data_IF_173867943218
#
_entry.id   IF_173867943218
#
_cell.length_a   1.000
_cell.length_b   1.000
_cell.length_c   1.000
_cell.angle_alpha   90.00
_cell.angle_beta   90.00
_cell.angle_gamma   90.00
#
_symmetry.space_group_name_H-M   'P 1'
#
loop_
_entity.id
_entity.type
_entity.pdbx_description
1 polymer ?
#
# COMPACT_ATOMS: atom_id res chain seq x y z
N UNK A 1 -24.24 -15.74 -3.80
CA UNK A 1 -23.90 -14.37 -4.39
C UNK A 1 -23.38 -13.30 -3.01
N UNK A 2 -22.51 -13.02 -3.42
CA UNK A 2 -21.71 -12.15 -2.39
C UNK A 2 -22.04 -10.40 -2.91
N UNK A 3 -22.10 -9.21 -1.96
CA UNK A 3 -22.07 -8.26 -2.33
C UNK A 3 -20.42 -7.83 -2.12
N UNK A 4 -19.96 -7.09 -3.16
CA UNK A 4 -18.56 -6.68 -3.13
C UNK A 4 -18.63 -5.08 -3.84
N UNK A 5 -17.84 -4.54 -3.32
CA UNK A 5 -17.29 -2.95 -3.74
C UNK A 5 -16.18 -3.48 -4.24
N UNK A 6 -15.56 -2.22 -6.07
CA UNK A 6 -14.17 -2.28 -5.97
C UNK A 6 -12.98 -1.08 -5.43
N UNK A 7 -12.53 -1.11 -4.99
CA UNK A 7 -11.75 -0.31 -4.54
C UNK A 7 -10.23 0.27 -5.01
N UNK A 8 -9.73 1.52 -5.12
CA UNK A 8 -8.81 1.38 -5.93
C UNK A 8 -7.92 2.20 -4.95
N UNK A 9 -6.64 2.46 -4.63
CA UNK A 9 -5.93 2.82 -3.40
C UNK A 9 -5.10 4.19 -4.36
N UNK A 10 -4.76 3.49 -5.36
CA UNK A 10 -3.70 4.63 -6.49
C UNK A 10 -4.16 4.88 -7.92
N UNK A 11 -4.07 6.07 -8.58
CA UNK A 11 -5.07 6.64 -9.66
C UNK A 11 -4.72 5.12 -10.38
N UNK A 12 -3.63 4.66 -10.76
CA UNK A 12 -3.17 3.64 -11.46
C UNK A 12 -2.37 2.60 -10.84
N UNK A 13 -3.03 2.06 -9.77
CA UNK A 13 -3.39 0.87 -8.94
C UNK A 13 -4.33 -0.39 -9.25
N UNK A 14 -4.17 -1.38 -8.38
CA UNK A 14 -5.04 -2.31 -8.91
C UNK A 14 -6.19 -2.13 -8.13
N UNK A 15 -7.37 -2.47 -8.59
CA UNK A 15 -8.64 -2.05 -7.69
C UNK A 15 -8.19 -4.04 -6.62
N UNK A 16 -9.31 -3.37 -5.70
CA UNK A 16 -9.21 -4.71 -4.58
C UNK A 16 -10.98 -4.80 -4.19
N UNK A 17 -11.39 -6.30 -3.89
CA UNK A 17 -12.87 -6.37 -3.74
C UNK A 17 -12.81 -5.91 -2.17
N UNK A 18 -13.78 -5.38 -1.46
CA UNK A 18 -14.06 -4.88 -0.44
C UNK A 18 -16.01 -5.53 0.18
N UNK A 19 -16.51 -5.59 1.18
CA UNK A 19 -17.64 -5.99 1.45
C UNK A 19 -18.09 -4.68 1.96
N UNK A 20 -19.09 -3.81 1.52
CA UNK A 20 -20.23 -2.60 1.77
C UNK A 20 -20.33 -2.77 2.92
N UNK A 21 -20.41 -3.86 3.98
CA UNK A 21 -21.25 -3.85 4.78
C UNK A 21 -22.41 -2.95 4.89
N UNK A 22 -22.95 -3.38 3.82
CA UNK A 22 -24.89 -2.95 3.87
C UNK A 22 -24.47 -1.65 3.65
N UNK A 23 -23.65 -0.57 3.68
CA UNK A 23 -23.58 0.75 3.26
C UNK A 23 -23.87 1.02 2.16
N UNK A 24 -25.22 1.88 1.61
CA UNK A 24 -25.18 2.20 0.39
C UNK A 24 -23.89 3.14 -0.28
N UNK A 25 -23.32 2.30 -1.63
CA UNK A 25 -21.86 2.85 -2.02
C UNK A 25 -22.13 2.99 -3.20
N UNK A 26 -21.79 4.36 -3.91
CA UNK A 26 -22.02 4.34 -5.26
C UNK A 26 -20.52 4.87 -6.04
N UNK A 27 -20.19 4.11 -7.33
CA UNK A 27 -18.98 4.60 -8.12
C UNK A 27 -18.68 6.22 -7.33
N UNK A 28 -16.94 6.38 -7.37
CA UNK A 28 -16.94 7.71 -6.95
C UNK A 28 -16.86 7.85 -5.47
N UNK A 29 -17.40 7.04 -4.79
CA UNK A 29 -17.02 7.24 -3.04
C UNK A 29 -16.17 7.09 -2.47
N UNK A 30 -15.63 7.80 -1.61
CA UNK A 30 -14.56 7.21 -1.02
C UNK A 30 -14.77 6.60 0.28
N UNK A 31 -13.80 5.44 0.53
CA UNK A 31 -14.23 4.71 1.97
C UNK A 31 -12.80 4.68 2.71
N UNK A 32 -13.21 4.11 4.31
CA UNK A 32 -12.20 3.50 5.07
C UNK A 32 -11.87 1.98 5.36
N UNK A 33 -10.78 1.74 4.50
CA UNK A 33 -10.84 0.21 4.97
C UNK A 33 -8.87 -0.47 5.93
N UNK A 34 -9.09 -1.23 6.28
CA UNK A 34 -8.47 -1.70 7.30
C UNK A 34 -7.33 -3.09 5.96
N UNK A 35 -6.30 -2.32 6.07
CA UNK A 35 -5.74 -3.44 5.39
C UNK A 35 -3.84 -4.02 5.57
N UNK A 36 -3.16 -5.29 5.13
CA UNK A 36 -2.29 -5.60 5.92
C UNK A 36 -1.50 -4.09 6.32
N UNK A 37 -1.58 -3.00 5.65
CA UNK A 37 -0.35 -1.87 5.40
C UNK A 37 -1.16 -0.50 6.51
N UNK A 38 -2.12 -0.96 7.15
CA UNK A 38 -2.59 0.00 8.32
C UNK A 38 -4.45 0.36 7.70
N UNK A 39 -4.84 1.27 8.06
CA UNK A 39 -6.08 1.67 7.64
C UNK A 39 -5.56 2.74 6.45
N UNK A 40 -6.12 3.09 5.27
CA UNK A 40 -6.28 3.10 4.35
C UNK A 40 -7.66 4.10 3.44
N UNK A 41 -7.52 5.11 2.94
CA UNK A 41 -8.66 5.74 2.40
C UNK A 41 -8.50 5.21 0.56
N UNK A 42 -9.54 4.90 -0.17
CA UNK A 42 -9.28 4.20 -1.21
C UNK A 42 -11.01 5.05 -1.78
N UNK A 43 -10.64 4.93 -3.09
CA UNK A 43 -11.46 5.22 -4.04
C UNK A 43 -12.47 4.23 -5.07
N UNK A 44 -13.79 4.37 -4.83
CA UNK A 44 -14.57 3.30 -4.55
C UNK A 44 -14.93 3.34 -6.84
N UNK A 45 -14.20 2.29 -7.42
CA UNK A 45 -13.64 2.00 -9.05
C UNK A 45 -15.34 1.24 -9.24
N UNK A 46 -15.93 0.89 -8.73
CA UNK A 46 -17.57 0.35 -8.68
C UNK A 46 -18.13 0.03 -7.66
N UNK A 47 -19.25 0.79 -7.46
CA UNK A 47 -20.01 0.34 -6.70
C UNK A 47 -20.93 -1.00 -6.57
N UNK A 48 -21.40 -1.16 -5.23
CA UNK A 48 -22.04 -2.73 -5.03
C UNK A 48 -22.69 -3.14 -6.20
N UNK A 49 -21.99 -4.19 -6.31
CA UNK A 49 -22.16 -5.40 -7.46
C UNK A 49 -22.41 -6.67 -6.92
N UNK A 50 -23.22 -8.01 -7.05
CA UNK A 50 -22.86 -9.37 -6.83
C UNK A 50 -22.21 -10.14 -7.47
N UNK A 51 -21.46 -10.96 -6.77
CA UNK A 51 -20.69 -11.75 -7.83
C UNK A 51 -20.83 -13.16 -7.04
N UNK A 52 -20.61 -14.31 -8.24
CA UNK A 52 -20.84 -15.43 -7.56
C UNK A 52 -19.71 -15.89 -6.14
N UNK A 53 -19.91 -16.48 -4.92
CA UNK A 53 -19.34 -17.12 -3.79
C UNK A 53 -18.16 -17.94 -4.00
N UNK A 54 -17.44 -18.38 -5.84
CA UNK A 54 -16.29 -18.74 -6.41
C UNK A 54 -15.80 -18.24 -6.69
N UNK A 55 -15.70 -16.37 -7.13
CA UNK A 55 -15.28 -15.23 -7.67
C UNK A 55 -14.90 -14.53 -6.31
N UNK A 56 -15.14 -14.65 -5.18
CA UNK A 56 -15.14 -13.68 -3.82
C UNK A 56 -13.63 -14.35 -3.07
N UNK A 57 -12.51 -13.81 -2.51
CA UNK A 57 -11.51 -14.18 -2.08
C UNK A 57 -12.02 -14.05 -1.21
N UNK A 58 -11.70 -15.63 -0.48
CA UNK A 58 -11.52 -16.22 0.84
C UNK A 58 -12.12 -15.27 2.00
N UNK A 59 -11.13 -14.50 2.39
CA UNK A 59 -10.69 -13.40 3.34
C UNK A 59 -11.43 -11.94 2.98
N UNK A 60 -12.80 -11.41 2.01
CA UNK A 60 -13.45 -10.17 2.17
C UNK A 60 -13.54 -10.02 3.24
N UNK A 61 -12.92 -8.52 3.15
CA UNK A 61 -12.93 -8.00 4.29
C UNK A 61 -14.00 -6.49 4.62
N UNK A 62 -14.75 -5.99 5.21
CA UNK A 62 -15.83 -4.80 5.14
C UNK A 62 -14.59 -3.73 5.24
N UNK A 63 -15.83 -2.75 4.40
CA UNK A 63 -14.91 -1.40 4.83
C UNK A 63 -15.15 -1.03 6.31
N UNK A 64 -14.53 -0.04 6.72
CA UNK A 64 -14.67 0.63 8.21
C UNK A 64 -15.77 1.37 8.48
N UNK A 65 -15.44 2.72 7.30
CA UNK A 65 -16.75 3.41 7.22
C UNK A 65 -16.97 4.19 6.06
N UNK A 66 -17.50 5.27 5.68
CA UNK A 66 -16.97 5.92 4.71
C UNK A 66 -16.45 6.60 4.69
N UNK A 67 -15.71 7.39 3.95
CA UNK A 67 -14.55 8.58 3.85
C UNK A 67 -15.45 9.85 4.22
N UNK A 68 -14.61 10.89 5.03
CA UNK A 68 -15.37 12.19 5.16
C UNK A 68 -14.53 13.54 4.11
N UNK A 69 -14.23 14.12 4.23
CA UNK A 69 -13.86 15.38 3.41
C UNK A 69 -12.55 15.25 4.41
N UNK A 70 -12.35 15.50 5.12
CA UNK A 70 -10.85 15.40 5.70
C UNK A 70 -10.66 14.49 5.45
N UNK A 71 -11.09 13.07 5.20
CA UNK A 71 -10.19 12.00 5.20
C UNK A 71 -9.43 11.91 3.61
N UNK A 72 -10.36 12.19 3.02
CA UNK A 72 -9.89 13.08 1.51
C UNK A 72 -8.89 13.57 1.27
N UNK A 73 -9.15 14.73 2.08
CA UNK A 73 -7.88 15.88 1.87
C UNK A 73 -6.61 14.85 2.39
N UNK A 74 -6.58 14.44 3.83
CA UNK A 74 -5.38 13.66 3.82
C UNK A 74 -4.62 12.64 2.79
N UNK A 75 -5.59 11.60 2.31
CA UNK A 75 -5.21 11.17 1.59
C UNK A 75 -4.63 11.77 0.50
N UNK A 76 -5.14 12.77 -0.38
CA UNK A 76 -4.37 13.75 -1.81
C UNK A 76 -3.08 14.61 -0.62
N UNK A 77 -3.20 14.74 0.36
CA UNK A 77 -1.69 15.20 0.84
C UNK A 77 -0.80 14.18 0.97
N UNK A 78 -1.15 13.35 1.72
CA UNK A 78 -0.23 12.16 1.60
C UNK A 78 0.58 12.08 0.43
N UNK A 79 -0.36 11.68 -0.66
CA UNK A 79 -0.11 11.02 -2.09
C UNK A 79 1.10 12.21 -2.60
N UNK A 80 1.02 13.53 -2.16
CA UNK A 80 2.03 14.44 -2.71
C UNK A 80 2.89 14.54 -2.09
N UNK A 81 3.31 14.06 -0.67
CA UNK A 81 4.27 14.38 0.60
C UNK A 81 4.89 13.06 -0.01
N UNK A 82 4.30 11.93 -0.50
CA UNK A 82 4.77 10.58 -0.62
C UNK A 82 5.93 10.68 -1.78
N UNK A 83 5.66 11.52 -2.70
CA UNK A 83 6.34 12.19 -3.94
C UNK A 83 8.06 12.39 -3.51
N UNK A 84 7.95 13.45 -2.22
CA UNK A 84 8.53 14.10 -2.29
C UNK A 84 9.70 13.52 -1.16
N UNK A 85 8.66 12.33 -0.55
CA UNK A 85 9.20 11.37 0.55
C UNK A 85 10.20 10.46 -0.38
N UNK A 86 9.84 9.57 -1.56
CA UNK A 86 10.26 8.93 -2.51
C UNK A 86 11.64 9.64 -2.62
N UNK A 87 11.91 10.72 -3.14
CA UNK A 87 13.10 11.69 -3.82
C UNK A 87 14.41 11.64 -2.60
N UNK A 88 13.59 12.12 -1.40
CA UNK A 88 14.16 12.33 -0.12
C UNK A 88 14.81 11.01 0.20
N UNK A 89 14.55 10.05 0.12
CA UNK A 89 14.76 8.95 0.30
C UNK A 89 15.86 7.84 -0.63
N UNK A 90 15.53 8.19 -2.25
CA UNK A 90 16.65 8.20 -3.07
C UNK A 90 18.05 8.84 -2.50
N UNK A 91 17.56 10.29 -2.44
CA UNK A 91 18.86 10.66 -2.33
C UNK A 91 19.86 10.58 -0.82
N UNK A 92 19.37 9.83 0.33
CA UNK A 92 20.15 9.08 0.77
C UNK A 92 20.36 7.80 0.54
N UNK A 93 19.81 7.02 0.06
CA UNK A 93 20.24 5.93 -0.31
C UNK A 93 21.46 6.00 -1.04
N UNK A 94 21.49 7.20 -1.90
CA UNK A 94 23.14 7.63 -2.56
C UNK A 94 23.65 7.54 -1.75
N UNK A 95 23.57 8.61 -0.83
CA UNK A 95 24.49 9.36 0.18
C UNK A 95 25.20 8.46 1.35
N UNK A 96 24.89 7.44 1.12
CA UNK A 96 24.94 5.87 2.07
C UNK A 96 25.15 4.92 1.37
N UNK A 97 25.45 5.11 -0.10
CA UNK A 97 26.08 4.28 -0.83
C UNK A 97 25.70 3.14 -0.60
N UNK A 98 24.01 2.54 -0.55
CA UNK A 98 23.37 1.21 -0.02
C UNK A 98 23.17 0.49 -1.82
N UNK A 99 23.21 -0.88 -2.14
CA UNK A 99 22.92 -1.30 -3.24
C UNK A 99 21.49 -1.91 -2.85
N UNK A 100 20.56 -0.81 -2.93
CA UNK A 100 19.22 -1.12 -2.88
C UNK A 100 18.48 -0.07 -3.76
N UNK A 101 17.26 -0.65 -4.35
CA UNK A 101 16.73 0.41 -5.46
C UNK A 101 14.85 0.50 -4.57
N UNK A 102 14.95 1.76 -4.66
CA UNK A 102 13.44 2.21 -3.88
C UNK A 102 12.48 1.84 -5.29
N UNK A 103 11.30 1.27 -4.07
CA UNK A 103 10.15 1.10 -5.35
C UNK A 103 9.23 1.87 -5.48
N UNK A 104 8.71 2.23 -3.92
CA UNK A 104 7.88 3.47 -3.41
C UNK A 104 7.65 3.82 -2.25
N UNK A 105 6.94 5.18 -1.64
CA UNK A 105 6.68 5.61 -0.82
C UNK A 105 5.42 5.17 -0.04
N UNK A 106 4.76 4.99 1.33
CA UNK A 106 3.63 5.35 1.14
C UNK A 106 3.62 5.95 2.82
N UNK A 107 2.84 6.64 2.95
CA UNK A 107 2.26 7.40 4.03
C UNK A 107 1.54 6.45 4.38
N UNK A 108 0.63 6.56 6.09
CA UNK A 108 -0.38 5.59 6.57
C UNK A 108 -1.34 6.94 6.82
N UNK A 109 -2.88 6.69 6.66
CA UNK A 109 -3.53 7.98 6.46
C UNK A 109 -3.33 8.61 7.66
N UNK A 110 -3.01 8.10 8.90
CA UNK A 110 -2.96 9.14 10.23
C UNK A 110 -1.51 9.99 10.00
N UNK A 111 -0.81 9.28 9.48
CA UNK A 111 0.68 9.41 8.96
C UNK A 111 1.41 9.57 10.22
N UNK A 112 1.34 8.19 10.77
CA UNK A 112 2.22 7.52 12.29
C UNK A 112 3.12 7.17 11.66
N UNK A 113 3.27 6.97 10.60
CA UNK A 113 4.40 6.13 10.17
C UNK A 113 4.67 6.22 8.52
N UNK A 114 6.14 5.83 7.78
CA UNK A 114 6.28 6.26 6.68
C UNK A 114 6.89 5.07 6.18
N UNK A 115 6.24 4.08 4.99
CA UNK A 115 6.70 2.98 4.77
C UNK A 115 7.54 3.48 3.46
N UNK A 116 8.77 2.93 3.28
CA UNK A 116 9.42 2.40 1.97
C UNK A 116 9.79 1.11 1.53
N UNK A 117 9.29 0.91 0.40
CA UNK A 117 9.34 -0.27 -0.39
C UNK A 117 10.58 -0.30 -1.33
N UNK A 118 11.29 -1.58 -1.32
CA UNK A 118 12.60 -1.47 -1.72
C UNK A 118 12.86 -2.94 -2.53
N UNK A 119 14.08 -3.08 -3.47
CA UNK A 119 14.73 -4.46 -3.49
C UNK A 119 15.69 -3.96 -3.83
N UNK A 120 16.43 -5.40 -3.22
CA UNK A 120 18.43 -5.67 -3.39
C UNK A 120 18.49 -7.49 -3.57
N UNK A 121 19.61 -7.36 -3.77
CA UNK A 121 19.90 -8.56 -4.21
C UNK A 121 20.80 -9.16 -3.10
N UNK A 122 20.95 -8.09 -2.09
CA UNK A 122 21.23 -9.56 -0.76
C UNK A 122 21.18 -8.23 0.37
N UNK A 123 22.23 -8.71 1.52
CA UNK A 123 21.82 -7.97 2.70
C UNK A 123 22.12 -6.23 2.74
N UNK A 124 21.21 -5.75 3.15
CA UNK A 124 21.62 -4.12 3.21
C UNK A 124 21.52 -3.77 4.63
N UNK A 125 22.42 -3.23 5.33
CA UNK A 125 22.29 -2.32 6.75
C UNK A 125 21.94 -1.10 6.34
N UNK A 126 20.58 -0.78 6.48
CA UNK A 126 19.81 0.30 6.47
C UNK A 126 19.85 0.96 7.80
N UNK A 127 20.64 0.55 8.61
CA UNK A 127 20.41 1.12 9.96
C UNK A 127 20.18 2.67 10.05
N UNK A 128 21.49 3.43 9.62
CA UNK A 128 21.94 4.64 9.26
C UNK A 128 21.24 5.35 8.43
N UNK A 129 20.29 4.92 7.37
CA UNK A 129 19.68 5.40 6.50
C UNK A 129 17.78 5.48 7.53
N UNK A 130 17.71 4.42 8.51
CA UNK A 130 16.69 4.75 9.15
C UNK A 130 16.79 5.83 10.17
N UNK A 131 17.97 6.04 10.93
CA UNK A 131 18.17 7.33 11.54
C UNK A 131 17.85 8.70 10.28
N UNK A 132 18.46 8.51 9.74
CA UNK A 132 18.43 9.86 8.93
C UNK A 132 16.92 10.70 8.38
N UNK A 133 16.30 9.10 7.91
CA UNK A 133 14.91 9.11 7.63
C UNK A 133 13.96 9.78 8.43
N UNK A 134 14.11 9.23 9.56
CA UNK A 134 13.64 9.62 11.09
C UNK A 134 13.78 11.33 11.50
N UNK A 135 15.35 11.47 11.01
CA UNK A 135 15.30 12.81 11.40
C UNK A 135 14.74 13.99 10.87
N UNK A 136 14.77 13.04 9.06
CA UNK A 136 13.88 14.36 8.08
C UNK A 136 12.17 14.63 8.12
N UNK A 137 12.19 13.52 8.38
CA UNK A 137 10.10 12.89 8.67
C UNK A 137 9.92 13.45 10.00
N UNK A 138 10.77 13.38 10.74
CA UNK A 138 9.93 13.28 12.40
C UNK A 138 8.73 12.18 12.68
N UNK A 139 9.24 11.21 11.68
CA UNK A 139 7.89 10.49 11.74
C UNK A 139 8.38 8.50 12.07
N UNK A 140 7.74 7.58 12.51
CA UNK A 140 8.21 6.24 12.25
C UNK A 140 8.88 5.98 11.11
N UNK A 141 9.70 5.20 10.69
CA UNK A 141 10.06 4.92 9.29
C UNK A 141 9.79 3.35 9.31
N UNK A 142 9.46 2.74 8.59
CA UNK A 142 9.44 1.36 8.25
C UNK A 142 10.16 1.16 6.51
N UNK A 143 10.89 -0.01 6.62
CA UNK A 143 11.43 -0.11 5.15
C UNK A 143 11.12 -1.97 5.24
N UNK A 144 10.39 -1.91 4.20
CA UNK A 144 9.99 -3.27 3.69
C UNK A 144 10.91 -3.89 2.24
N UNK A 145 11.65 -4.95 2.09
CA UNK A 145 12.13 -5.70 1.22
C UNK A 145 10.20 -6.25 0.52
N UNK A 146 10.92 -6.00 -0.97
CA UNK A 146 9.90 -6.61 -1.57
C UNK A 146 10.51 -7.40 -2.89
N UNK A 147 10.37 -9.04 -3.64
CA UNK A 147 10.80 -9.30 -4.47
C UNK A 147 10.67 -8.38 -5.91
N UNK A 148 11.46 -9.10 -6.90
CA UNK A 148 11.18 -8.74 -8.47
C UNK A 148 9.52 -8.76 -8.54
N UNK A 149 9.27 -9.35 -8.68
CA UNK A 149 7.44 -10.15 -8.32
C UNK A 149 6.92 -9.13 -8.17
N UNK A 150 6.66 -8.33 -6.84
CA UNK A 150 6.57 -7.93 -6.18
C UNK A 150 6.03 -6.90 -6.43
N UNK A 151 7.36 -6.08 -6.54
CA UNK A 151 7.85 -5.23 -7.57
C UNK A 151 7.14 -4.58 -8.72
N UNK A 152 7.42 -5.60 -9.50
CA UNK A 152 6.31 -5.89 -11.06
C UNK A 152 5.02 -5.19 -10.85
N UNK A 153 3.93 -5.78 -9.49
CA UNK A 153 2.64 -5.76 -8.84
C UNK A 153 2.39 -4.41 -8.71
N UNK A 154 3.74 -3.77 -7.87
CA UNK A 154 3.48 -2.64 -7.42
C UNK A 154 3.26 -1.56 -8.75
N UNK A 155 4.64 -1.49 -9.22
CA UNK A 155 4.53 -0.58 -10.51
C UNK A 155 3.65 -0.78 -11.95
N UNK A 156 3.48 -2.29 -12.41
CA UNK A 156 2.27 -2.29 -13.10
C UNK A 156 0.71 -2.79 -12.50
N UNK A 157 0.09 -1.56 -12.28
CA UNK A 157 -0.84 -1.53 -12.51
C UNK A 157 -1.82 -2.67 -13.29
N UNK A 158 -1.46 -3.32 -14.63
CA UNK A 158 -1.57 -4.21 -15.45
C UNK A 158 -0.71 -5.35 -14.98
N UNK A 159 -1.36 -5.68 -13.94
CA UNK A 159 -0.82 -6.93 -12.98
C UNK A 159 -1.13 -8.06 -13.68
N UNK A 160 -0.55 -9.45 -13.72
CA UNK A 160 0.45 -10.46 -14.43
C UNK A 160 -1.13 -11.03 -14.47
N UNK A 161 -1.89 -11.02 -13.20
CA UNK A 161 -3.30 -11.62 -13.27
C UNK A 161 -4.30 -11.07 -13.79
N UNK A 162 -4.65 -9.80 -13.99
CA UNK A 162 -5.91 -9.11 -15.15
C UNK A 162 -6.63 -9.09 -13.99
N UNK A 163 -7.23 -9.67 -12.67
CA UNK A 163 -7.99 -9.85 -12.21
C UNK A 163 -8.38 -8.95 -10.53
N UNK A 164 -8.99 -8.52 -10.40
CA UNK A 164 -8.65 -8.04 -9.31
C UNK A 164 -8.82 -8.29 -7.65
N UNK A 165 -9.67 -9.79 -8.12
CA UNK A 165 -9.14 -10.41 -6.78
C UNK A 165 -7.94 -11.20 -6.48
N UNK A 166 -6.97 -11.10 -7.38
CA UNK A 166 -5.64 -11.24 -7.29
C UNK A 166 -4.92 -10.64 -6.74
N UNK A 167 -5.59 -9.88 -6.57
CA UNK A 167 -5.11 -8.20 -5.61
C UNK A 167 -5.05 -8.38 -4.16
N UNK A 168 -6.13 -8.96 -3.72
CA UNK A 168 -6.45 -9.19 -2.06
C UNK A 168 -5.17 -9.96 -1.72
N UNK A 169 -4.89 -11.00 -2.41
CA UNK A 169 -4.19 -12.17 -2.10
C UNK A 169 -2.80 -11.27 -2.53
N UNK A 170 -2.30 -10.28 -3.25
CA UNK A 170 -1.31 -9.46 -3.37
C UNK A 170 -0.88 -9.37 -1.86
N UNK A 171 -1.72 -8.13 -1.27
CA UNK A 171 -1.91 -7.40 -0.12
C UNK A 171 -1.58 -8.64 1.09
N UNK A 172 -1.79 -9.87 0.86
CA UNK A 172 -1.95 -10.84 1.67
C UNK A 172 -0.47 -11.31 2.01
N UNK A 173 -0.21 -11.54 0.90
CA UNK A 173 1.06 -11.57 0.61
C UNK A 173 2.51 -10.95 0.79
N UNK A 174 1.77 -9.47 0.62
CA UNK A 174 2.68 -8.49 1.24
C UNK A 174 3.07 -8.04 2.56
N UNK A 175 3.47 -9.46 3.09
CA UNK A 175 4.06 -9.30 4.64
C UNK A 175 5.19 -8.58 4.98
N UNK A 176 4.56 -7.57 6.34
CA UNK A 176 5.41 -6.70 6.33
C UNK A 176 6.62 -7.11 7.27
N UNK A 177 8.17 -7.25 6.51
CA UNK A 177 9.43 -7.89 6.52
C UNK A 177 10.18 -6.68 7.94
N UNK A 178 10.43 -7.02 8.82
CA UNK A 178 10.88 -6.62 9.44
C UNK A 178 12.62 -6.29 9.54
N UNK A 179 12.65 -5.34 9.76
CA UNK A 179 14.59 -4.74 10.11
C UNK A 179 15.50 -5.92 10.23
N UNK A 180 14.73 -6.59 11.59
CA UNK A 180 15.51 -7.82 11.79
C UNK A 180 15.63 -8.88 10.92
N UNK A 181 14.20 -9.33 10.25
CA UNK A 181 14.13 -10.20 9.21
C UNK A 181 14.53 -10.01 8.13
N UNK A 182 14.87 -9.13 7.24
CA UNK A 182 15.88 -8.64 6.22
C UNK A 182 17.17 -8.79 6.34
N UNK A 183 17.79 -8.39 7.44
CA UNK A 183 18.81 -8.67 7.83
C UNK A 183 19.35 -10.42 7.99
N UNK A 184 18.28 -11.38 8.06
CA UNK A 184 18.45 -12.36 8.24
C UNK A 184 18.42 -13.72 7.27
N UNK A 185 17.41 -12.73 6.19
CA UNK A 185 16.84 -13.04 4.95
C UNK A 185 17.80 -13.74 4.01
N UNK A 186 18.76 -12.68 3.98
CA UNK A 186 20.15 -12.34 2.78
C UNK A 186 20.74 -14.07 2.55
#
# INVERSE_FOLDING_TARGET
>A
MKKVISVRFKDNGKTYYFDPADTPIKTGDYVIVETARGVECGEVVQGVKEIADSAVPKALKPITRMADSVDVRRMRQNREDEKRAYHTCQECIARHGLEMKLVEAEYTLDRSKIMFYFTADGRVDFRELVKDLAGIFHTRIELRQIGVRDESKMIGGLGICGQPFCCSRFLKDFQPVSIKKIGRAS
#
